data_IF_418585868332
#
_entry.id   IF_418585868332
#
_cell.length_a   1.000
_cell.length_b   1.000
_cell.length_c   1.000
_cell.angle_alpha   90.00
_cell.angle_beta   90.00
_cell.angle_gamma   90.00
#
_symmetry.space_group_name_H-M   'P 1'
#
loop_
_entity.id
_entity.type
_entity.pdbx_description
1 polymer ?
#
# COMPACT_ATOMS: atom_id res chain seq x y z
N UNK A 1 1.56 -11.78 24.29
CA UNK A 1 3.01 -11.66 24.20
C UNK A 1 3.46 -11.39 22.95
N UNK A 2 3.82 -9.69 22.38
CA UNK A 2 4.57 -9.53 21.26
C UNK A 2 5.44 -10.93 20.75
N UNK A 3 5.40 -11.46 19.50
CA UNK A 3 6.34 -11.92 18.98
C UNK A 3 7.44 -11.36 18.75
N UNK A 4 8.76 -11.63 18.98
CA UNK A 4 10.10 -11.13 18.61
C UNK A 4 9.85 -10.84 17.26
N UNK A 5 10.51 -9.53 17.01
CA UNK A 5 10.66 -9.00 15.90
C UNK A 5 10.82 -9.77 14.47
N UNK A 6 11.64 -10.61 14.53
CA UNK A 6 12.34 -11.79 13.85
C UNK A 6 11.03 -13.03 13.61
N UNK A 7 10.21 -13.47 14.37
CA UNK A 7 9.60 -14.35 14.44
C UNK A 7 7.98 -13.90 13.67
N UNK A 8 8.20 -12.48 13.96
CA UNK A 8 6.78 -11.68 13.26
C UNK A 8 7.67 -11.43 11.39
N UNK A 9 8.05 -11.25 10.94
CA UNK A 9 9.00 -11.22 9.83
C UNK A 9 9.05 -12.53 9.16
N UNK A 10 9.51 -13.73 9.96
CA UNK A 10 9.13 -14.84 9.35
C UNK A 10 7.58 -15.30 9.33
N UNK A 11 6.98 -14.73 10.15
CA UNK A 11 5.37 -15.49 9.84
C UNK A 11 5.33 -14.30 8.97
N UNK A 12 5.52 -13.40 8.06
CA UNK A 12 4.73 -12.68 6.93
C UNK A 12 5.67 -13.33 5.89
N UNK A 13 6.76 -13.63 6.02
CA UNK A 13 7.22 -14.40 4.96
C UNK A 13 6.90 -15.68 4.01
N UNK A 14 5.86 -16.21 5.01
CA UNK A 14 5.48 -17.60 4.97
C UNK A 14 3.99 -17.31 4.44
N UNK A 15 3.17 -16.15 4.82
CA UNK A 15 2.16 -15.51 4.74
C UNK A 15 2.05 -14.94 3.14
N UNK A 16 2.80 -14.42 2.70
CA UNK A 16 2.22 -13.16 1.47
C UNK A 16 2.70 -13.95 0.31
N UNK A 17 3.63 -15.12 0.29
CA UNK A 17 3.21 -16.33 -1.21
C UNK A 17 2.17 -16.87 -1.30
N UNK A 18 1.35 -16.89 -0.06
CA UNK A 18 -0.05 -18.39 -0.16
C UNK A 18 -1.04 -16.99 -0.33
N UNK A 19 -1.14 -15.48 -0.32
CA UNK A 19 -2.06 -14.95 -0.27
C UNK A 19 -2.00 -13.91 -1.60
N UNK A 20 -3.50 -13.60 -1.57
CA UNK A 20 -3.68 -12.42 -2.83
C UNK A 20 -2.92 -10.92 -2.34
N UNK A 21 -3.09 -10.16 -2.91
CA UNK A 21 -2.63 -8.91 -2.80
C UNK A 21 -3.39 -8.39 -1.71
N UNK A 22 -5.14 -8.69 -2.29
CA UNK A 22 -6.15 -7.35 -1.00
C UNK A 22 -6.23 -8.64 0.19
N UNK A 23 -5.88 -9.59 0.43
CA UNK A 23 -5.73 -10.44 1.09
C UNK A 23 -4.82 -9.49 2.11
N UNK A 24 -3.54 -10.08 1.65
CA UNK A 24 -2.15 -9.11 2.59
C UNK A 24 -2.13 -7.85 2.58
N UNK A 25 -2.94 -7.18 2.21
CA UNK A 25 -2.82 -5.64 2.32
C UNK A 25 -3.80 -5.47 3.69
N UNK A 26 -4.88 -6.53 3.60
CA UNK A 26 -6.13 -6.21 4.22
C UNK A 26 -5.27 -6.64 5.93
N UNK A 27 -4.92 -8.17 5.88
CA UNK A 27 -3.85 -8.46 6.62
C UNK A 27 -3.22 -7.61 7.44
N UNK A 28 -2.45 -6.80 7.01
CA UNK A 28 -1.18 -5.53 7.26
C UNK A 28 -2.06 -4.76 7.95
N UNK A 29 -2.90 -4.30 7.47
CA UNK A 29 -4.32 -3.13 7.92
C UNK A 29 -4.48 -3.67 8.85
N UNK A 30 -5.14 -4.93 9.42
CA UNK A 30 -5.12 -5.03 11.00
C UNK A 30 -4.46 -5.62 11.94
N UNK A 31 -3.27 -6.14 11.32
CA UNK A 31 -2.30 -6.36 12.62
C UNK A 31 -1.65 -4.85 13.01
N UNK A 32 -1.48 -4.21 11.55
CA UNK A 32 -0.92 -3.11 12.38
C UNK A 32 -1.84 -1.56 12.06
N UNK A 33 -2.56 -1.33 13.07
CA UNK A 33 -3.49 -0.56 12.90
C UNK A 33 -3.27 0.87 13.00
N UNK A 34 -3.41 1.87 12.40
CA UNK A 34 -3.01 3.31 11.87
C UNK A 34 -1.47 3.41 11.76
N UNK A 35 -0.83 2.21 11.82
CA UNK A 35 0.85 1.89 11.17
C UNK A 35 1.34 1.88 9.52
N UNK A 36 0.61 1.59 8.91
CA UNK A 36 0.10 1.36 7.43
C UNK A 36 0.38 1.96 6.90
N UNK A 37 1.45 2.69 6.02
CA UNK A 37 1.27 3.69 5.01
C UNK A 37 1.42 3.05 3.83
N UNK A 38 1.17 3.56 2.43
CA UNK A 38 1.56 3.13 1.43
C UNK A 38 1.83 4.44 0.51
N UNK A 39 3.34 4.74 0.28
CA UNK A 39 3.95 5.16 -0.47
C UNK A 39 3.63 5.41 -1.79
N UNK A 40 3.36 6.14 -2.98
CA UNK A 40 3.35 6.08 -4.64
C UNK A 40 3.82 7.31 -4.85
N UNK A 41 4.68 6.70 -6.03
CA UNK A 41 5.16 7.38 -6.91
C UNK A 41 4.05 7.56 -8.59
N UNK A 42 3.53 7.36 -8.57
CA UNK A 42 2.23 6.90 -9.61
C UNK A 42 2.78 5.82 -11.02
N UNK A 43 3.53 4.82 -10.81
CA UNK A 43 4.12 3.78 -11.68
C UNK A 43 3.22 2.93 -11.81
N UNK A 44 2.99 2.21 -12.33
CA UNK A 44 2.03 0.99 -12.81
C UNK A 44 2.34 -0.05 -11.44
N UNK A 45 2.98 -0.44 -11.02
CA UNK A 45 2.58 -1.40 -9.72
C UNK A 45 1.81 -0.76 -8.69
N UNK A 46 2.57 0.83 -8.47
CA UNK A 46 2.01 1.53 -6.97
C UNK A 46 0.40 1.85 -7.66
N UNK A 47 -0.05 1.83 -9.21
CA UNK A 47 -1.83 2.07 -9.59
C UNK A 47 -2.89 0.60 -9.02
N UNK A 48 -1.64 0.04 -9.55
CA UNK A 48 -2.39 -1.48 -8.97
C UNK A 48 -2.27 -1.87 -7.66
N UNK A 49 -1.92 -1.25 -6.75
CA UNK A 49 -1.85 -1.37 -4.97
C UNK A 49 -2.94 -0.30 -4.61
N UNK A 50 -2.90 0.94 -4.95
CA UNK A 50 -3.61 1.91 -4.58
C UNK A 50 -5.01 1.77 -5.44
N UNK A 51 -5.65 0.80 -5.99
CA UNK A 51 -6.50 -0.04 -6.78
C UNK A 51 -7.04 -0.32 -6.09
N UNK A 52 -6.25 -1.52 -5.11
CA UNK A 52 -6.52 -2.74 -4.31
C UNK A 52 -6.96 -1.98 -3.18
N UNK A 53 -5.66 -0.89 -2.50
CA UNK A 53 -6.65 -0.08 -1.05
C UNK A 53 -7.53 0.61 -1.26
N UNK A 54 -7.81 1.20 -2.10
CA UNK A 54 -9.19 1.77 -2.54
C UNK A 54 -10.52 1.42 -2.75
N UNK A 55 -10.39 0.24 -4.06
CA UNK A 55 -11.36 -0.54 -3.63
C UNK A 55 -12.05 -1.52 -2.62
N UNK A 56 -11.12 -1.41 -2.18
CA UNK A 56 -11.40 -2.27 -0.31
C UNK A 56 -11.73 -1.38 0.61
N UNK A 57 -11.63 -0.35 0.57
CA UNK A 57 -11.85 0.57 1.66
C UNK A 57 -10.54 0.26 2.90
N UNK A 58 -9.50 -0.27 2.60
CA UNK A 58 -8.48 -0.95 3.68
C UNK A 58 -8.16 0.95 4.37
N UNK A 59 -7.49 0.57 5.72
CA UNK A 59 -7.65 1.47 6.43
C UNK A 59 -6.05 2.05 6.02
N UNK A 60 -5.53 2.12 5.33
CA UNK A 60 -3.63 2.55 4.78
C UNK A 60 -4.03 3.24 3.81
N UNK A 61 -3.12 4.55 4.83
CA UNK A 61 -2.79 6.13 4.33
C UNK A 61 -2.44 5.82 2.96
N UNK A 62 -2.66 6.28 2.36
CA UNK A 62 -1.54 6.58 0.72
C UNK A 62 -1.33 7.88 0.59
N UNK A 63 -0.13 7.93 0.33
CA UNK A 63 0.72 9.69 -0.19
C UNK A 63 1.49 8.90 -1.32
N UNK A 64 2.16 10.44 -0.97
CA UNK A 64 3.00 11.00 -2.32
C UNK A 64 4.09 11.59 -1.68
N UNK A 65 5.03 11.86 -2.39
CA UNK A 65 5.93 13.49 -2.07
C UNK A 65 6.14 13.97 -3.25
N UNK A 66 5.83 14.93 -3.12
CA UNK A 66 5.78 16.45 -4.31
C UNK A 66 7.46 16.67 -4.01
N UNK A 67 8.18 16.31 -4.91
CA UNK A 67 9.61 17.32 -5.26
C UNK A 67 9.33 18.20 -6.03
N UNK A 68 8.17 19.03 -6.74
CA UNK A 68 8.11 20.00 -7.33
C UNK A 68 8.78 19.89 -8.99
N UNK A 69 9.28 18.39 -9.23
CA UNK A 69 10.11 18.18 -10.50
C UNK A 69 9.21 17.37 -11.23
N UNK A 70 8.63 16.52 -10.94
CA UNK A 70 7.93 15.50 -11.67
C UNK A 70 7.11 15.80 -13.30
N UNK A 71 7.10 14.69 -13.84
CA UNK A 71 7.01 15.20 -15.48
C UNK A 71 5.27 15.22 -14.93
N UNK A 72 4.48 16.29 -16.10
CA UNK A 72 3.39 16.23 -16.35
C UNK A 72 2.30 15.36 -16.30
N UNK A 73 3.12 14.49 -16.87
CA UNK A 73 2.18 12.56 -17.19
C UNK A 73 1.83 12.26 -15.55
N UNK A 74 2.56 12.14 -14.46
CA UNK A 74 3.02 11.87 -12.98
C UNK A 74 1.69 12.32 -12.34
N UNK A 75 1.63 14.18 -12.43
CA UNK A 75 0.77 15.14 -11.79
C UNK A 75 -0.43 14.46 -12.49
N UNK A 76 -1.07 14.08 -13.73
CA UNK A 76 -1.97 14.08 -14.65
C UNK A 76 -2.43 12.76 -13.89
N UNK A 77 -1.74 11.73 -14.23
CA UNK A 77 -2.03 10.67 -13.05
C UNK A 77 -2.58 10.46 -12.19
N UNK A 78 -1.59 11.23 -11.17
CA UNK A 78 -2.33 11.68 -9.74
C UNK A 78 -3.81 12.45 -9.79
N UNK A 79 -3.92 13.21 -10.64
CA UNK A 79 -4.81 14.05 -10.23
C UNK A 79 -6.09 12.51 -11.02
N UNK A 80 -6.07 12.09 -12.26
CA UNK A 80 -7.22 10.76 -12.35
C UNK A 80 -7.13 9.52 -11.43
N UNK A 81 -6.12 9.54 -10.81
CA UNK A 81 -5.98 8.42 -8.62
C UNK A 81 -7.01 9.38 -7.97
N UNK A 82 -6.97 10.32 -7.93
CA UNK A 82 -7.60 11.27 -6.92
C UNK A 82 -9.43 11.07 -7.61
N UNK A 83 -9.33 11.32 -8.45
CA UNK A 83 -10.89 11.40 -9.46
C UNK A 83 -11.57 10.42 -9.05
N UNK A 84 -11.54 9.05 -9.02
CA UNK A 84 -11.96 7.53 -8.93
C UNK A 84 -12.66 7.68 -9.70
#
# INVERSE_FOLDING_TARGET
MALPIQELVDDLRRFVPQHSVPETLALLAERFPGKVSFSTSFGLEDQILTHFIFENNLPIRVFTLDTGRNFQETYSTWNKTLLR
#
